data_IF_681078804704
#
_entry.id   IF_681078804704
#
_cell.length_a   1.000
_cell.length_b   1.000
_cell.length_c   1.000
_cell.angle_alpha   90.00
_cell.angle_beta   90.00
_cell.angle_gamma   90.00
#
_symmetry.space_group_name_H-M   'P 1'
#
loop_
_entity.id
_entity.type
_entity.pdbx_description
1 polymer ?
#
# COMPACT_ATOMS: atom_id res chain seq x y z
N UNK A 1 -13.43 -19.32 -31.62
CA UNK A 1 -14.25 -18.42 -31.03
C UNK A 1 -13.54 -19.09 -29.39
N UNK A 2 -13.80 -19.76 -28.85
CA UNK A 2 -12.60 -19.78 -27.36
C UNK A 2 -11.52 -19.96 -27.51
N UNK A 3 -11.24 -20.44 -28.47
CA UNK A 3 -9.42 -20.18 -28.35
C UNK A 3 -9.30 -18.34 -28.33
N UNK A 4 -9.56 -17.98 -28.97
CA UNK A 4 -9.82 -16.10 -29.35
C UNK A 4 -9.71 -15.38 -27.74
N UNK A 5 -10.85 -16.00 -27.19
CA UNK A 5 -11.52 -15.52 -25.87
C UNK A 5 -9.98 -15.41 -24.81
N UNK A 6 -9.87 -16.85 -24.76
CA UNK A 6 -8.73 -17.34 -24.15
C UNK A 6 -7.34 -16.61 -23.95
N UNK A 7 -7.34 -15.87 -25.34
CA UNK A 7 -6.00 -15.12 -25.61
C UNK A 7 -6.05 -13.83 -25.14
N UNK A 8 -7.26 -13.17 -25.22
CA UNK A 8 -7.38 -12.05 -24.98
C UNK A 8 -7.24 -11.50 -23.55
N UNK A 9 -7.69 -13.06 -22.69
CA UNK A 9 -7.97 -12.75 -21.10
C UNK A 9 -6.23 -13.07 -21.29
N UNK A 10 -5.43 -14.03 -21.71
CA UNK A 10 -4.00 -14.01 -21.11
C UNK A 10 -3.79 -12.47 -21.41
N UNK A 11 -3.62 -11.83 -22.37
CA UNK A 11 -3.21 -10.39 -22.96
C UNK A 11 -3.45 -9.44 -21.87
N UNK A 12 -5.23 -9.78 -21.43
CA UNK A 12 -5.68 -8.59 -20.67
C UNK A 12 -4.88 -8.92 -18.96
N UNK A 13 -4.46 -9.87 -18.47
CA UNK A 13 -3.56 -10.47 -17.29
C UNK A 13 -2.34 -9.93 -17.10
N UNK A 14 -1.68 -9.85 -18.59
CA UNK A 14 -0.15 -9.15 -18.70
C UNK A 14 -0.08 -7.91 -18.85
N UNK A 15 -1.34 -6.87 -19.61
CA UNK A 15 -1.19 -5.79 -19.25
C UNK A 15 -2.00 -4.91 -17.82
N UNK A 16 -2.67 -5.79 -17.51
CA UNK A 16 -3.15 -5.34 -15.81
C UNK A 16 -1.72 -5.19 -15.22
N UNK A 17 -0.86 -6.28 -15.27
CA UNK A 17 0.66 -6.72 -14.14
C UNK A 17 1.50 -5.41 -14.58
N UNK A 18 1.49 -5.00 -16.18
CA UNK A 18 2.39 -4.12 -16.42
C UNK A 18 1.76 -2.90 -15.62
N UNK A 19 0.39 -2.34 -16.08
CA UNK A 19 -0.05 -1.01 -15.20
C UNK A 19 -0.14 -1.06 -13.65
N UNK A 20 -0.24 -2.28 -13.43
CA UNK A 20 0.39 -1.99 -11.77
C UNK A 20 2.04 -1.53 -11.38
N UNK A 21 2.68 -2.22 -12.56
CA UNK A 21 4.01 -2.02 -12.04
C UNK A 21 4.57 -0.58 -12.78
N UNK A 22 3.91 0.00 -13.56
CA UNK A 22 3.54 1.32 -14.00
C UNK A 22 3.10 2.68 -12.79
N UNK A 23 1.78 2.12 -12.59
CA UNK A 23 0.70 3.07 -12.01
C UNK A 23 1.07 2.62 -10.34
N UNK A 24 1.90 2.14 -9.71
CA UNK A 24 2.21 2.22 -8.25
C UNK A 24 1.19 1.05 -7.88
N UNK A 25 1.42 0.75 -5.96
CA UNK A 25 0.68 -0.32 -5.21
C UNK A 25 0.14 0.29 -4.06
N UNK A 26 -1.55 0.08 -4.39
CA UNK A 26 -2.09 0.48 -3.05
C UNK A 26 -2.26 -0.70 -2.39
N UNK A 27 -2.40 -0.25 -0.70
CA UNK A 27 -2.79 -1.29 0.39
C UNK A 27 -3.71 -0.82 1.45
N UNK A 28 -4.92 -1.12 1.91
CA UNK A 28 -5.61 -1.07 1.99
C UNK A 28 -5.99 -1.76 3.55
N UNK A 29 -6.14 -1.78 4.90
CA UNK A 29 -6.89 -2.35 5.37
C UNK A 29 -7.04 -1.36 7.11
N UNK A 30 -7.15 -2.02 8.19
CA UNK A 30 -6.84 -1.16 9.55
C UNK A 30 -5.64 -1.67 10.51
N UNK A 31 -5.29 0.00 10.66
CA UNK A 31 -4.07 0.44 10.93
C UNK A 31 -4.07 0.00 12.37
N UNK A 32 -3.17 -0.75 13.17
CA UNK A 32 -2.90 -1.17 14.46
C UNK A 32 -1.75 -0.45 14.86
N UNK A 33 -1.92 -0.49 16.57
CA UNK A 33 -0.65 -0.15 17.22
C UNK A 33 -0.63 -0.17 18.41
N UNK A 34 0.05 -0.94 18.97
CA UNK A 34 0.33 -0.95 20.47
C UNK A 34 0.46 0.51 20.75
N UNK A 35 0.60 1.47 22.09
CA UNK A 35 0.71 2.80 22.47
C UNK A 35 2.32 2.74 22.12
N UNK A 36 2.96 1.91 22.53
CA UNK A 36 4.06 1.81 23.07
C UNK A 36 4.73 2.12 21.33
N UNK A 37 4.39 1.20 20.40
CA UNK A 37 4.93 0.57 18.84
C UNK A 37 4.26 2.23 18.53
N UNK A 38 3.33 2.85 18.86
CA UNK A 38 2.94 4.22 18.10
C UNK A 38 4.05 4.89 18.45
N UNK A 39 4.27 5.12 19.78
CA UNK A 39 5.36 6.26 20.18
C UNK A 39 6.67 6.16 19.22
N UNK A 40 7.23 4.80 18.71
CA UNK A 40 8.25 4.25 18.48
C UNK A 40 8.37 4.75 16.72
N UNK A 41 7.08 4.61 16.29
CA UNK A 41 6.91 4.95 15.10
C UNK A 41 6.34 3.43 14.15
N UNK A 42 6.21 2.65 15.22
CA UNK A 42 5.73 1.46 14.42
C UNK A 42 4.18 0.66 13.94
N UNK A 43 3.81 0.49 13.01
CA UNK A 43 2.47 0.52 12.61
C UNK A 43 2.11 -0.67 12.29
N UNK A 44 1.43 -1.66 11.78
CA UNK A 44 0.63 -2.52 11.22
C UNK A 44 -0.92 -2.11 10.25
N UNK A 45 -0.51 -3.02 9.15
CA UNK A 45 -1.98 -2.80 8.38
C UNK A 45 -2.30 -4.33 8.64
N UNK A 46 -3.37 -4.40 8.92
CA UNK A 46 -4.11 -5.88 9.05
C UNK A 46 -3.11 -6.78 9.61
N UNK A 47 -2.42 -6.61 10.98
CA UNK A 47 -1.19 -7.57 11.26
C UNK A 47 -0.42 -8.13 10.69
N UNK A 48 -0.34 -7.73 9.25
CA UNK A 48 0.33 -8.50 7.97
C UNK A 48 1.67 -7.58 7.08
N UNK A 49 1.18 -6.17 7.17
CA UNK A 49 1.99 -5.36 6.82
C UNK A 49 2.49 -4.58 8.05
N UNK A 50 4.04 -3.98 7.98
CA UNK A 50 4.51 -3.26 8.82
C UNK A 50 4.93 -1.96 8.12
N UNK A 51 4.40 -0.57 8.79
CA UNK A 51 5.38 0.50 8.35
C UNK A 51 5.96 1.07 9.97
N UNK A 52 7.05 1.17 8.97
CA UNK A 52 7.99 1.97 10.21
C UNK A 52 8.15 3.41 9.84
N UNK A 53 7.95 4.30 10.60
CA UNK A 53 7.81 5.62 10.16
C UNK A 53 8.91 6.45 11.47
N UNK A 54 9.81 7.45 11.27
CA UNK A 54 10.36 8.20 11.99
C UNK A 54 9.68 9.21 13.51
N UNK A 55 10.26 8.84 14.26
CA UNK A 55 9.29 9.33 15.25
C UNK A 55 9.60 10.95 15.49
N UNK A 56 8.44 12.01 15.05
CA UNK A 56 8.25 12.84 15.68
C UNK A 56 7.62 13.49 13.57
N UNK A 57 8.33 13.12 12.82
CA UNK A 57 7.76 13.31 11.31
C UNK A 57 6.38 13.43 11.46
N UNK A 58 6.22 14.23 10.68
CA UNK A 58 4.37 14.67 9.84
C UNK A 58 3.62 13.39 9.77
N UNK A 59 4.21 12.46 9.02
CA UNK A 59 3.68 11.61 9.41
C UNK A 59 3.47 10.83 10.30
N UNK A 60 4.12 10.71 11.11
CA UNK A 60 4.35 9.49 12.81
C UNK A 60 2.80 10.26 13.31
N UNK A 61 2.93 11.83 13.15
CA UNK A 61 1.79 12.30 13.90
C UNK A 61 0.28 12.11 13.12
N UNK A 62 0.10 12.07 11.86
CA UNK A 62 -0.97 11.16 11.24
C UNK A 62 -1.22 10.18 11.16
N UNK A 63 -0.49 9.33 11.24
CA UNK A 63 -0.52 7.57 12.11
C UNK A 63 -0.95 7.33 13.25
N UNK A 64 -0.55 8.04 14.16
CA UNK A 64 -0.94 7.85 15.34
C UNK A 64 -2.52 8.15 15.89
N UNK A 65 -2.88 9.59 14.94
CA UNK A 65 -4.42 10.02 15.19
C UNK A 65 -5.60 9.12 14.40
N UNK A 66 -4.62 8.18 13.44
CA UNK A 66 -5.54 7.51 12.91
C UNK A 66 -6.00 5.80 13.29
N UNK A 67 -5.12 5.52 14.21
CA UNK A 67 -4.92 4.11 14.91
C UNK A 67 -5.97 3.41 15.37
N UNK A 68 -6.60 2.52 14.65
CA UNK A 68 -8.03 1.82 14.87
C UNK A 68 -9.03 1.81 13.41
N UNK A 69 -8.39 2.74 12.29
CA UNK A 69 -9.21 3.46 11.15
C UNK A 69 -8.44 2.44 10.07
N UNK A 70 -9.40 2.08 9.19
CA UNK A 70 -9.32 1.79 8.03
C UNK A 70 -8.64 2.73 7.31
N UNK A 71 -7.52 2.15 6.65
CA UNK A 71 -6.88 3.83 6.01
C UNK A 71 -6.19 2.45 4.39
N UNK A 72 -5.84 3.40 3.60
CA UNK A 72 -5.34 3.04 2.51
C UNK A 72 -4.15 3.44 2.24
N UNK A 73 -2.52 2.67 1.95
CA UNK A 73 -1.69 3.60 1.32
C UNK A 73 -1.44 3.10 -0.20
N UNK A 74 -0.91 4.28 -0.60
CA UNK A 74 -0.82 4.41 -1.93
C UNK A 74 0.98 4.45 -1.97
N UNK A 75 1.35 3.62 -3.04
CA UNK A 75 2.86 3.90 -3.43
C UNK A 75 2.72 4.27 -4.79
N UNK A 76 3.59 5.92 -5.20
CA UNK A 76 3.70 5.57 -6.79
C UNK A 76 5.04 6.23 -7.17
N UNK A 77 5.63 5.45 -8.11
CA UNK A 77 6.64 5.88 -8.81
C UNK A 77 6.56 7.62 -8.99
N UNK A 78 7.46 8.27 -9.04
CA UNK A 78 7.29 9.97 -9.29
C UNK A 78 8.21 9.45 -10.94
N UNK A 79 7.21 10.60 -12.03
CA UNK A 79 8.17 10.50 -13.28
C UNK A 79 9.45 11.27 -13.01
N UNK A 80 10.28 11.01 -13.43
CA UNK A 80 11.68 11.57 -13.36
C UNK A 80 12.18 11.45 -12.77
N UNK A 81 12.19 10.74 -11.68
CA UNK A 81 13.18 10.41 -10.16
C UNK A 81 13.66 9.38 -10.17
N UNK A 82 14.62 9.37 -10.00
CA UNK A 82 16.07 8.70 -9.82
C UNK A 82 17.52 8.79 -9.32
#
# INVERSE_FOLDING_TARGET
>A
MRRFLMLMVLVGILLSGLALAQQGFSLSGRLGATDQEAQEGYFAIDNQTMIVVKPGSDLHTYLRARVGQRVRVTIEPLAGSE
#
